data_IF_244149846282
#
_entry.id   IF_244149846282
#
_cell.length_a   1.000
_cell.length_b   1.000
_cell.length_c   1.000
_cell.angle_alpha   90.00
_cell.angle_beta   90.00
_cell.angle_gamma   90.00
#
_symmetry.space_group_name_H-M   'P 1'
#
loop_
_entity.id
_entity.type
_entity.pdbx_description
1 polymer ?
#
# COMPACT_ATOMS: atom_id res chain seq x y z
N UNK A 1 10.22 -12.13 10.24
CA UNK A 1 9.93 -10.77 9.82
C UNK A 1 10.28 -10.38 8.79
N UNK A 2 11.41 -10.46 8.28
CA UNK A 2 12.18 -9.93 6.91
C UNK A 2 11.58 -10.61 5.49
N UNK A 3 11.21 -11.98 5.65
CA UNK A 3 10.74 -12.96 4.86
C UNK A 3 9.23 -11.96 3.99
N UNK A 4 8.20 -11.71 5.13
CA UNK A 4 7.18 -10.86 4.95
C UNK A 4 7.23 -9.39 4.08
N UNK A 5 8.17 -8.84 4.79
CA UNK A 5 8.42 -7.18 4.98
C UNK A 5 9.33 -7.28 3.14
N UNK A 6 10.06 -8.29 2.72
CA UNK A 6 10.56 -8.19 1.64
C UNK A 6 9.73 -8.94 1.06
N UNK A 7 8.62 -9.39 0.97
CA UNK A 7 7.47 -9.68 -0.26
C UNK A 7 7.03 -8.35 -0.40
N UNK A 8 6.63 -8.20 0.42
CA UNK A 8 5.66 -6.54 0.11
C UNK A 8 6.37 -5.77 -0.31
N UNK A 9 7.50 -5.28 -0.30
CA UNK A 9 8.66 -4.60 -0.77
C UNK A 9 8.86 -4.78 -2.50
N UNK A 10 8.90 -6.12 -2.92
CA UNK A 10 8.90 -6.52 -4.51
C UNK A 10 7.28 -6.04 -4.66
N UNK A 11 6.40 -6.39 -3.91
CA UNK A 11 5.09 -6.04 -4.58
C UNK A 11 4.56 -4.39 -4.54
N UNK A 12 4.87 -3.91 -4.07
CA UNK A 12 5.05 -1.95 -4.35
C UNK A 12 6.08 -1.91 -5.21
N UNK A 13 7.26 -2.77 -5.93
CA UNK A 13 7.67 -2.13 -6.74
C UNK A 13 7.00 -2.68 -7.93
N UNK A 14 6.88 -3.68 -7.82
CA UNK A 14 5.93 -4.43 -9.09
C UNK A 14 4.53 -3.16 -9.36
N UNK A 15 3.59 -2.67 -8.58
CA UNK A 15 3.11 -1.40 -8.46
C UNK A 15 3.18 -0.29 -9.24
N UNK A 16 4.14 0.19 -8.35
CA UNK A 16 4.97 1.25 -8.89
C UNK A 16 5.37 1.14 -10.76
N UNK A 17 5.72 0.27 -10.96
CA UNK A 17 6.28 -0.27 -12.80
C UNK A 17 4.87 0.12 -13.07
N UNK A 18 3.71 -0.74 -12.49
CA UNK A 18 2.36 -0.71 -13.27
C UNK A 18 1.97 0.57 -13.42
N UNK A 19 1.71 1.37 -12.61
CA UNK A 19 1.79 2.87 -12.57
C UNK A 19 2.43 3.49 -13.67
N UNK A 20 3.92 3.20 -13.69
CA UNK A 20 4.55 3.85 -14.65
C UNK A 20 4.05 3.75 -16.12
N UNK A 21 3.53 2.49 -16.55
CA UNK A 21 3.43 1.44 -17.38
C UNK A 21 1.75 2.55 -17.69
N UNK A 22 1.29 2.49 -16.93
CA UNK A 22 -0.38 3.30 -16.68
C UNK A 22 -0.41 4.62 -17.49
N UNK A 23 0.34 5.06 -17.38
CA UNK A 23 0.69 6.88 -17.74
C UNK A 23 0.28 6.60 -19.33
N UNK A 24 1.23 5.70 -19.81
CA UNK A 24 0.93 5.83 -21.49
C UNK A 24 -0.32 4.41 -21.95
N UNK A 25 -0.37 3.81 -20.94
CA UNK A 25 -1.72 2.73 -21.36
C UNK A 25 -3.08 3.12 -20.31
N UNK A 26 -4.23 3.37 -20.75
CA UNK A 26 -5.05 4.05 -19.55
C UNK A 26 -5.63 2.42 -19.13
N UNK A 27 -5.92 1.20 -19.59
CA UNK A 27 -6.08 0.10 -19.61
C UNK A 27 -5.22 -0.58 -18.21
N UNK A 28 -4.44 -0.32 -18.18
CA UNK A 28 -3.41 -0.60 -17.01
C UNK A 28 -3.87 0.15 -15.44
N UNK A 29 -4.21 1.15 -15.68
CA UNK A 29 -4.81 1.87 -14.53
C UNK A 29 -5.52 1.28 -13.59
N UNK A 30 -6.18 0.28 -14.01
CA UNK A 30 -7.37 -0.63 -13.42
C UNK A 30 -6.58 -1.59 -12.72
N UNK A 31 -5.88 -2.16 -13.26
CA UNK A 31 -4.75 -3.49 -12.51
C UNK A 31 -3.63 -2.45 -11.44
N UNK A 32 -3.26 -1.40 -11.41
CA UNK A 32 -2.56 -0.78 -10.49
C UNK A 32 -3.50 -0.52 -9.62
N UNK A 33 -4.35 0.14 -10.15
CA UNK A 33 -6.01 0.57 -8.27
C UNK A 33 -5.99 -0.70 -8.04
N UNK A 34 -6.53 -2.15 -8.00
CA UNK A 34 -6.91 -3.20 -7.63
C UNK A 34 -5.43 -3.75 -6.72
N UNK A 35 -3.90 -3.42 -7.60
CA UNK A 35 -2.71 -3.77 -7.25
C UNK A 35 -2.82 -3.01 -5.64
N UNK A 36 -2.78 -1.75 -5.73
CA UNK A 36 -2.52 -0.49 -4.39
C UNK A 36 -3.90 -1.08 -3.75
N UNK A 37 -4.83 -1.14 -3.77
CA UNK A 37 -6.18 -1.42 -3.03
C UNK A 37 -5.32 -3.14 -2.15
N UNK A 38 -5.08 -4.01 -2.78
CA UNK A 38 -4.66 -5.09 -2.65
C UNK A 38 -3.49 -5.05 -1.34
N UNK A 39 -2.69 -4.21 -1.80
CA UNK A 39 -1.29 -3.97 -0.72
C UNK A 39 -1.65 -3.22 0.55
N UNK A 40 -2.81 -2.31 0.30
CA UNK A 40 -3.16 -1.90 1.87
C UNK A 40 -4.01 -2.35 2.25
N UNK A 41 -5.00 -3.67 1.97
CA UNK A 41 -5.34 -4.44 2.78
C UNK A 41 -4.29 -5.55 3.28
N UNK A 42 -3.02 -5.82 2.78
CA UNK A 42 -2.69 -6.44 3.20
C UNK A 42 -1.78 -5.69 4.25
N UNK A 43 -1.19 -4.90 3.75
CA UNK A 43 -0.52 -4.06 5.11
C UNK A 43 -1.63 -3.85 6.42
N UNK A 44 -2.89 -3.25 6.47
CA UNK A 44 -4.05 -3.23 7.36
C UNK A 44 -3.94 -4.06 8.01
N UNK A 45 -4.15 -5.84 7.23
CA UNK A 45 -4.18 -6.33 8.32
C UNK A 45 -2.79 -6.73 9.35
N UNK A 46 -1.75 -6.32 9.18
CA UNK A 46 -0.30 -6.32 10.13
C UNK A 46 -0.78 -5.41 11.27
N UNK A 47 -1.67 -4.18 11.40
CA UNK A 47 -2.31 -3.40 12.04
C UNK A 47 -2.85 -4.08 13.13
N UNK A 48 -3.24 -5.39 12.67
CA UNK A 48 -3.94 -6.47 13.63
C UNK A 48 -3.27 -7.62 14.13
N UNK A 49 -2.68 -8.07 13.01
CA UNK A 49 -1.96 -9.15 13.17
C UNK A 49 -0.89 -9.28 13.72
N UNK A 50 0.40 -8.09 13.75
CA UNK A 50 1.78 -8.13 14.38
C UNK A 50 1.42 -7.58 15.16
N UNK A 51 1.97 -8.18 16.54
CA UNK A 51 1.94 -7.98 18.13
C UNK A 51 3.30 -6.28 18.01
N UNK A 52 3.56 -5.63 18.60
CA UNK A 52 4.47 -4.21 19.05
C UNK A 52 3.99 -3.75 17.75
N UNK A 53 3.09 -3.60 16.80
CA UNK A 53 2.57 -2.16 15.98
C UNK A 53 2.86 -0.96 16.51
N UNK A 54 1.85 -1.10 17.97
CA UNK A 54 1.58 0.00 18.45
C UNK A 54 1.91 0.42 19.55
N UNK A 55 3.23 0.76 19.28
CA UNK A 55 4.53 1.49 19.92
C UNK A 55 3.96 2.89 20.73
N UNK A 56 4.19 3.13 22.09
CA UNK A 56 3.99 4.50 22.57
C UNK A 56 5.42 4.75 22.80
N UNK A 57 5.80 5.91 22.24
CA UNK A 57 7.34 6.45 22.38
C UNK A 57 6.77 7.88 23.36
N UNK A 58 7.84 7.89 23.91
CA UNK A 58 7.26 9.10 24.39
C UNK A 58 5.84 10.14 25.22
N UNK A 59 5.01 8.32 25.57
CA UNK A 59 3.89 8.91 25.56
C UNK A 59 3.09 9.49 24.32
N UNK A 60 3.25 9.36 23.08
CA UNK A 60 2.98 9.30 22.32
C UNK A 60 2.73 8.22 21.84
N UNK A 61 1.13 7.51 21.08
CA UNK A 61 1.23 6.44 19.97
C UNK A 61 1.98 6.71 18.60
N UNK A 62 2.78 6.32 18.33
CA UNK A 62 3.47 6.10 16.97
C UNK A 62 3.03 5.05 16.65
N UNK A 63 2.50 4.98 15.55
CA UNK A 63 2.68 3.78 14.41
C UNK A 63 3.46 3.58 13.70
N UNK A 64 4.31 2.59 13.25
CA UNK A 64 4.88 2.72 11.94
C UNK A 64 5.25 3.19 10.88
N UNK A 65 5.54 3.67 10.10
CA UNK A 65 6.27 4.56 8.85
C UNK A 65 5.23 3.73 7.91
N UNK A 66 5.54 2.24 7.92
CA UNK A 66 4.72 1.33 7.28
C UNK A 66 3.73 1.26 7.03
N UNK A 67 2.52 1.84 7.74
CA UNK A 67 1.39 1.89 7.88
C UNK A 67 0.99 3.08 7.28
N UNK A 68 1.22 4.09 7.48
CA UNK A 68 1.15 5.56 6.66
C UNK A 68 1.46 5.90 4.97
N UNK A 69 2.80 5.18 4.91
CA UNK A 69 2.77 4.68 3.21
C UNK A 69 1.70 4.25 2.15
N UNK A 70 1.07 3.52 3.10
CA UNK A 70 0.15 2.11 2.66
C UNK A 70 -1.55 3.25 2.72
N UNK A 71 -1.36 3.69 3.45
CA UNK A 71 -2.90 4.75 3.60
C UNK A 71 -2.86 5.99 2.39
N UNK A 72 -1.42 5.95 1.72
CA UNK A 72 -1.55 7.36 1.02
C UNK A 72 -1.93 6.47 -0.70
N UNK A 73 -1.35 4.93 -0.67
CA UNK A 73 -1.61 4.31 -1.87
C UNK A 73 -2.99 4.03 -1.56
N UNK A 74 -3.72 3.59 -0.66
CA UNK A 74 -5.36 3.64 -0.96
C UNK A 74 -6.23 4.99 -1.33
N UNK A 75 -5.63 6.10 -0.91
CA UNK A 75 -6.31 7.50 -1.40
C UNK A 75 -6.18 7.07 -2.81
N UNK A 76 -4.64 7.08 -3.61
CA UNK A 76 -4.25 6.94 -4.71
C UNK A 76 -5.16 6.29 -5.93
N UNK A 77 -5.17 5.06 -5.08
CA UNK A 77 -5.87 3.63 -5.93
C UNK A 77 -7.33 4.19 -5.98
N UNK A 78 -8.24 4.52 -4.94
CA UNK A 78 -9.61 5.30 -5.21
C UNK A 78 -9.42 6.34 -6.22
N UNK A 79 -8.60 7.08 -5.98
CA UNK A 79 -8.29 8.21 -6.67
C UNK A 79 -8.44 7.60 -8.78
N UNK A 80 -7.38 6.94 -8.87
CA UNK A 80 -7.51 6.05 -10.03
C UNK A 80 -8.50 5.87 -10.50
N UNK A 81 -9.06 4.89 -9.61
CA UNK A 81 -10.30 3.93 -10.28
C UNK A 81 -11.34 4.43 -10.05
N UNK A 82 -12.05 5.62 -9.36
CA UNK A 82 -12.93 6.94 -9.74
C UNK A 82 -12.89 7.59 -10.87
N UNK A 83 -11.71 7.90 -11.46
CA UNK A 83 -11.05 8.91 -12.75
C UNK A 83 -11.54 8.02 -13.94
N UNK A 84 -11.68 6.37 -13.83
CA UNK A 84 -12.09 6.08 -15.46
C UNK A 84 -13.24 5.76 -15.68
N UNK A 85 -14.32 6.52 -14.81
CA UNK A 85 -15.60 6.60 -15.65
C UNK A 85 -15.83 8.17 -16.09
#
# INVERSE_FOLDING_TARGET
>A
MQTISNTIGVIEIIIALLLMFSVKFAFLKKYAGIGMIVTFLVTLSYLFTTPGIWKIVDGVPVTDFFILKDLMLLGFGLMIVQNNK
#
